data_IF_811242759396
#
_entry.id   IF_811242759396
#
_cell.length_a   1.000
_cell.length_b   1.000
_cell.length_c   1.000
_cell.angle_alpha   90.00
_cell.angle_beta   90.00
_cell.angle_gamma   90.00
#
_symmetry.space_group_name_H-M   'P 1'
#
loop_
_entity.id
_entity.type
_entity.pdbx_description
1 polymer ?
#
# COMPACT_ATOMS: atom_id res chain seq x y z
N UNK A 1 22.19 9.77 -0.48
CA UNK A 1 21.17 8.68 -1.40
C UNK A 1 20.58 8.37 0.01
N UNK A 2 19.34 7.79 -0.30
CA UNK A 2 18.10 7.98 0.06
C UNK A 2 18.32 6.17 1.18
N UNK A 3 17.86 6.11 1.99
CA UNK A 3 18.16 4.87 3.07
C UNK A 3 16.55 4.94 3.37
N UNK A 4 16.73 3.61 4.47
CA UNK A 4 15.69 3.52 5.52
C UNK A 4 15.45 5.22 6.62
N UNK A 5 16.44 5.27 7.17
CA UNK A 5 16.13 6.39 8.20
C UNK A 5 15.39 7.70 7.72
N UNK A 6 15.79 7.78 6.56
CA UNK A 6 15.58 9.34 5.94
C UNK A 6 14.41 8.89 5.17
N UNK A 7 13.47 7.76 5.37
CA UNK A 7 12.23 7.57 5.05
C UNK A 7 11.11 7.19 6.40
N UNK A 8 9.92 8.56 6.27
CA UNK A 8 8.90 8.45 7.38
C UNK A 8 7.57 7.95 6.71
N UNK A 9 7.26 6.71 7.39
CA UNK A 9 5.77 6.25 7.60
C UNK A 9 5.29 7.11 8.13
N UNK A 10 3.64 6.87 7.70
CA UNK A 10 2.79 7.75 7.65
C UNK A 10 1.34 6.58 7.82
N UNK A 11 0.97 5.76 8.71
CA UNK A 11 -0.36 4.93 9.07
C UNK A 11 -1.01 5.51 9.05
N UNK A 12 -2.13 5.48 8.72
CA UNK A 12 -3.51 6.20 8.77
C UNK A 12 -4.29 4.90 9.35
N UNK A 13 -5.18 5.11 10.33
CA UNK A 13 -5.73 4.13 11.03
C UNK A 13 -6.91 4.69 12.35
N UNK A 14 -7.33 4.06 12.47
CA UNK A 14 -8.22 4.27 13.83
C UNK A 14 -8.20 3.48 15.24
N UNK A 15 -8.61 3.52 16.89
CA UNK A 15 -8.42 3.75 17.70
C UNK A 15 -8.83 1.72 17.94
N UNK A 16 -9.49 1.33 16.90
CA UNK A 16 -10.37 0.24 16.97
C UNK A 16 -9.76 -0.38 15.88
N UNK A 17 -9.25 -0.22 14.57
CA UNK A 17 -8.74 -0.90 13.48
C UNK A 17 -7.31 -1.53 13.70
N UNK A 18 -6.75 -0.57 14.90
CA UNK A 18 -5.16 -0.24 14.78
C UNK A 18 -4.92 -1.52 15.69
N UNK A 19 -5.92 -2.14 16.49
CA UNK A 19 -5.79 -2.93 17.23
C UNK A 19 -5.84 -4.38 16.97
N UNK A 20 -6.49 -4.35 15.87
CA UNK A 20 -6.70 -5.72 15.12
C UNK A 20 -5.79 -6.03 14.63
N UNK A 21 -5.24 -4.62 14.17
CA UNK A 21 -4.06 -4.67 12.30
C UNK A 21 -2.87 -4.90 12.53
N UNK A 22 -2.80 -4.79 13.86
CA UNK A 22 -1.18 -4.49 14.25
C UNK A 22 -0.03 -5.76 13.64
N UNK A 23 -0.82 -6.98 13.70
CA UNK A 23 0.15 -7.95 12.86
C UNK A 23 0.84 -7.58 11.63
N UNK A 24 -0.05 -7.21 10.97
CA UNK A 24 0.49 -6.79 9.96
C UNK A 24 1.14 -5.32 9.81
N UNK A 25 1.37 -4.66 10.75
CA UNK A 25 2.55 -3.58 10.85
C UNK A 25 3.51 -4.41 11.27
N UNK A 26 3.69 -5.66 12.68
CA UNK A 26 4.95 -5.72 12.71
C UNK A 26 5.35 -6.69 11.98
N UNK A 27 4.97 -7.39 11.17
CA UNK A 27 5.36 -7.90 9.50
C UNK A 27 7.01 -7.21 8.96
N UNK A 28 6.51 -5.41 9.16
CA UNK A 28 7.58 -4.98 8.42
C UNK A 28 8.28 -3.96 9.10
N UNK A 29 7.31 -3.02 10.27
CA UNK A 29 8.00 -2.41 11.21
C UNK A 29 8.75 -3.49 12.00
N UNK A 30 10.34 -2.46 11.72
CA UNK A 30 11.72 -2.60 12.89
C UNK A 30 12.13 -1.32 13.58
N UNK A 31 11.77 -1.60 15.00
CA UNK A 31 11.58 -0.18 15.82
C UNK A 31 13.39 0.55 15.79
N UNK A 32 14.57 -0.24 15.05
CA UNK A 32 15.70 0.16 14.87
C UNK A 32 16.30 0.73 13.35
N UNK A 33 15.22 0.42 12.76
CA UNK A 33 15.78 0.65 11.16
C UNK A 33 14.90 1.31 10.84
N UNK A 34 13.23 1.80 11.24
CA UNK A 34 12.04 2.05 10.11
C UNK A 34 11.58 3.39 11.28
N UNK A 35 11.27 4.35 10.64
CA UNK A 35 10.76 5.62 11.32
C UNK A 35 9.14 5.11 10.90
N UNK A 36 8.28 5.14 11.81
CA UNK A 36 7.06 5.11 11.71
C UNK A 36 6.19 6.02 12.45
N UNK A 37 4.91 6.50 12.20
CA UNK A 37 3.97 7.24 12.87
C UNK A 37 2.24 6.65 12.69
N UNK A 38 1.85 6.24 13.70
CA UNK A 38 0.66 5.90 13.56
C UNK A 38 -1.05 6.84 13.79
N UNK A 39 -1.40 7.05 12.92
CA UNK A 39 -2.52 8.36 13.30
C UNK A 39 -3.67 8.20 13.52
N UNK A 40 -4.13 8.15 14.73
CA UNK A 40 -5.42 7.19 15.04
C UNK A 40 -6.52 8.39 15.50
N UNK A 41 -7.85 8.35 15.16
CA UNK A 41 -9.06 9.29 15.80
C UNK A 41 -9.05 9.25 17.36
N UNK A 42 -8.39 8.69 18.02
CA UNK A 42 -8.12 8.59 19.39
C UNK A 42 -7.49 7.95 20.33
N UNK A 43 -7.34 7.79 21.53
CA UNK A 43 -6.55 6.66 21.87
C UNK A 43 -6.91 5.51 21.90
N UNK A 44 -6.32 4.53 21.40
CA UNK A 44 -6.42 3.29 21.55
C UNK A 44 -6.54 2.50 22.72
N UNK A 45 -7.81 2.07 23.43
CA UNK A 45 -8.38 1.34 24.66
C UNK A 45 -8.36 -0.31 24.23
N UNK A 46 -7.69 -1.00 24.78
CA UNK A 46 -7.62 -2.69 24.62
C UNK A 46 -8.70 -3.01 26.01
N UNK A 47 -9.52 -3.84 24.97
CA UNK A 47 -10.40 -4.72 25.61
C UNK A 47 -10.48 -5.31 27.02
N UNK A 48 -9.54 -5.32 26.95
CA UNK A 48 -8.91 -6.50 28.25
C UNK A 48 -8.50 -5.24 29.59
N UNK A 49 -8.38 -3.86 29.28
CA UNK A 49 -8.59 -3.15 30.47
C UNK A 49 -7.12 -2.38 30.87
N UNK A 50 -5.92 -2.86 29.81
CA UNK A 50 -4.83 -2.91 30.13
C UNK A 50 -4.55 -1.62 29.13
N UNK A 51 -4.57 -0.40 29.27
CA UNK A 51 -4.42 0.72 28.66
C UNK A 51 -3.12 1.06 28.25
N UNK A 52 -1.94 0.47 29.05
CA UNK A 52 -1.04 1.10 29.37
C UNK A 52 0.01 0.09 28.03
N UNK A 53 -0.36 -0.81 27.53
CA UNK A 53 0.23 -1.60 25.98
C UNK A 53 0.47 -1.27 25.01
N UNK A 54 -0.31 -0.38 24.19
CA UNK A 54 -0.46 0.12 23.13
C UNK A 54 0.97 1.33 22.91
N UNK A 55 0.72 2.10 23.99
CA UNK A 55 1.49 3.31 23.75
C UNK A 55 3.45 3.03 24.08
N UNK A 56 3.34 1.84 24.79
CA UNK A 56 4.98 1.30 25.11
C UNK A 56 5.42 -0.34 24.21
N UNK A 57 4.42 -0.54 23.48
CA UNK A 57 4.94 -1.42 22.68
C UNK A 57 6.13 -1.42 21.80
N UNK A 58 7.61 -1.49 21.72
CA UNK A 58 8.18 -0.87 21.25
C UNK A 58 8.22 -1.82 19.64
N UNK A 59 7.64 -2.92 19.22
CA UNK A 59 6.98 -3.68 18.09
C UNK A 59 5.97 -2.99 17.50
N UNK A 60 5.40 -1.78 17.90
CA UNK A 60 4.37 -0.56 16.59
C UNK A 60 4.94 0.18 16.84
N UNK A 61 4.98 1.13 15.90
CA UNK A 61 4.87 2.69 15.04
C UNK A 61 4.43 3.60 16.60
N UNK A 62 5.07 4.40 16.89
CA UNK A 62 4.49 5.75 17.54
C UNK A 62 3.26 5.99 17.51
N UNK A 63 2.28 6.14 18.46
CA UNK A 63 1.01 6.87 18.31
C UNK A 63 1.16 8.16 18.10
N UNK A 64 0.35 8.59 17.45
CA UNK A 64 -0.48 10.00 17.47
C UNK A 64 -1.59 10.55 17.33
N UNK A 65 -2.64 10.97 17.70
CA UNK A 65 -4.03 10.99 18.06
C UNK A 65 -3.99 12.44 16.62
N UNK A 66 -4.69 12.09 15.83
CA UNK A 66 -4.95 12.92 14.53
C UNK A 66 -5.75 14.63 15.49
N UNK A 67 -5.40 15.74 14.61
CA UNK A 67 -6.23 17.14 15.37
C UNK A 67 -7.90 17.06 14.69
N UNK A 68 -8.68 17.55 15.53
CA UNK A 68 -9.62 17.50 15.10
C UNK A 68 -10.27 18.30 13.31
N UNK A 69 -11.18 17.50 12.96
CA UNK A 69 -11.37 17.97 11.72
C UNK A 69 -12.91 18.10 11.42
N UNK A 70 -13.72 18.66 12.65
CA UNK A 70 -15.10 19.02 12.58
C UNK A 70 -15.29 20.36 11.70
N UNK A 71 -14.28 21.11 11.81
CA UNK A 71 -14.45 22.14 10.93
C UNK A 71 -14.58 22.10 9.21
N UNK A 72 -14.56 21.17 8.94
CA UNK A 72 -14.16 20.92 6.90
C UNK A 72 -15.45 20.92 7.08
N UNK A 73 -15.88 20.83 5.65
CA UNK A 73 -17.04 20.50 5.03
C UNK A 73 -17.09 19.14 4.23
N UNK A 74 -17.52 18.01 4.30
CA UNK A 74 -17.81 17.23 3.64
C UNK A 74 -19.39 16.84 3.21
N UNK A 75 -19.68 16.81 1.69
CA UNK A 75 -20.79 16.92 1.29
C UNK A 75 -20.78 15.50 0.49
N UNK A 76 -20.54 14.89 0.43
CA UNK A 76 -20.14 13.72 -0.24
C UNK A 76 -21.25 12.70 0.41
N UNK A 77 -22.50 12.09 -0.16
CA UNK A 77 -23.32 11.57 0.25
C UNK A 77 -22.93 10.01 0.71
N UNK A 78 -23.27 9.37 1.92
CA UNK A 78 -22.55 8.19 2.52
C UNK A 78 -21.62 7.73 2.21
N UNK A 79 -20.54 8.40 2.91
CA UNK A 79 -19.25 8.62 2.60
C UNK A 79 -18.81 9.07 4.20
N UNK A 80 -17.92 8.57 5.04
CA UNK A 80 -17.43 8.80 6.22
C UNK A 80 -16.29 10.28 6.52
N UNK A 81 -16.89 11.24 7.12
CA UNK A 81 -16.18 12.34 7.34
C UNK A 81 -14.58 12.59 7.85
N UNK A 82 -14.46 10.70 8.53
CA UNK A 82 -13.31 10.41 9.16
C UNK A 82 -12.16 10.22 7.36
N UNK A 83 -12.84 10.48 6.57
CA UNK A 83 -11.50 10.69 5.32
C UNK A 83 -10.85 11.94 5.13
N UNK A 84 -11.45 13.40 5.80
CA UNK A 84 -10.61 14.43 5.81
C UNK A 84 -9.97 14.66 6.83
N UNK A 85 -9.62 13.47 7.87
CA UNK A 85 -8.68 13.07 8.87
C UNK A 85 -7.70 12.63 8.29
N UNK A 86 -8.06 11.45 7.61
CA UNK A 86 -6.39 10.33 7.07
C UNK A 86 -6.13 11.25 6.15
N UNK A 87 -6.76 11.92 4.92
CA UNK A 87 -6.24 13.17 4.19
C UNK A 87 -4.92 14.05 5.21
N UNK A 88 -5.79 14.83 6.23
CA UNK A 88 -4.75 15.55 6.94
C UNK A 88 -3.87 15.25 7.37
N UNK A 89 -3.65 13.79 7.50
CA UNK A 89 -2.16 12.99 8.13
C UNK A 89 -0.90 13.56 7.28
N UNK A 90 -1.02 14.08 5.72
CA UNK A 90 0.15 14.75 5.16
C UNK A 90 0.48 15.95 5.85
N UNK A 91 -0.39 16.70 5.99
CA UNK A 91 -0.09 17.86 6.90
C UNK A 91 0.81 17.71 8.19
N UNK A 92 0.03 16.91 9.18
CA UNK A 92 0.32 16.58 10.48
C UNK A 92 1.78 15.41 10.36
N UNK A 93 2.13 15.06 9.88
CA UNK A 93 3.42 14.21 9.70
C UNK A 93 4.60 15.51 9.41
N UNK A 94 4.24 16.24 8.47
CA UNK A 94 5.44 17.70 8.29
C UNK A 94 5.60 18.00 9.47
N UNK A 95 4.30 18.51 10.21
CA UNK A 95 4.36 19.39 11.07
C UNK A 95 5.28 18.69 12.71
N UNK A 96 5.51 17.69 12.69
CA UNK A 96 6.40 16.87 13.57
C UNK A 96 7.70 17.45 13.75
N UNK A 97 8.22 18.17 12.30
CA UNK A 97 9.34 18.51 11.57
C UNK A 97 10.40 17.40 12.30
N UNK A 98 10.41 15.77 11.90
CA UNK A 98 11.19 15.46 11.85
C UNK A 98 12.38 15.59 11.27
N UNK A 99 14.10 15.45 11.66
CA UNK A 99 15.18 15.79 11.15
C UNK A 99 15.40 14.48 9.74
N UNK A 100 16.35 14.83 8.81
CA UNK A 100 16.78 14.07 7.54
C UNK A 100 15.75 13.00 6.62
N UNK A 101 14.65 13.57 6.93
CA UNK A 101 13.73 12.95 5.89
C UNK A 101 13.55 13.56 4.55
N UNK A 102 13.83 12.76 3.68
CA UNK A 102 14.13 12.77 2.04
C UNK A 102 12.07 12.36 1.73
N UNK A 103 11.37 11.70 2.36
CA UNK A 103 10.77 10.69 1.73
C UNK A 103 9.30 10.77 2.92
N UNK A 104 8.13 11.31 2.58
CA UNK A 104 6.95 10.60 3.51
C UNK A 104 5.98 9.48 2.95
N UNK A 105 5.85 8.48 3.52
CA UNK A 105 4.79 7.17 2.47
C UNK A 105 3.88 7.07 3.65
N UNK A 106 2.39 6.99 2.73
CA UNK A 106 1.41 7.04 3.33
C UNK A 106 1.10 5.56 2.73
N UNK A 107 0.23 4.87 4.03
CA UNK A 107 -0.19 3.20 3.84
C UNK A 107 -1.67 3.49 5.05
N UNK A 108 -2.12 2.65 5.10
CA UNK A 108 -3.32 2.45 5.97
C UNK A 108 -2.57 1.10 7.03
N UNK A 109 -3.89 0.72 8.37
CA UNK A 109 -3.32 -0.43 8.90
C UNK A 109 -2.90 -1.74 8.50
N UNK A 110 -3.86 -2.08 7.49
CA UNK A 110 -3.67 -3.12 6.87
C UNK A 110 -3.02 -3.23 5.56
N UNK A 111 -1.65 -2.35 5.37
CA UNK A 111 -0.91 -2.17 4.01
C UNK A 111 0.19 -3.07 4.99
N UNK A 112 0.88 -3.68 4.01
CA UNK A 112 2.15 -4.62 3.96
C UNK A 112 3.07 -3.96 3.38
N UNK A 113 3.85 -3.51 3.88
CA UNK A 113 5.02 -2.75 3.31
C UNK A 113 6.47 -3.32 3.08
N UNK A 114 7.25 -3.63 1.73
CA UNK A 114 8.34 -4.19 1.38
C UNK A 114 9.28 -2.97 1.25
N UNK A 115 9.94 -3.01 2.58
CA UNK A 115 10.59 -1.79 3.06
C UNK A 115 11.60 -1.51 2.36
N UNK A 116 12.78 -2.53 2.03
CA UNK A 116 13.97 -2.53 1.37
C UNK A 116 13.58 -2.46 -0.35
N UNK A 117 12.57 -3.12 -0.73
CA UNK A 117 12.22 -2.52 -1.83
C UNK A 117 11.49 -0.92 -2.21
N UNK A 118 10.48 -0.34 -1.47
CA UNK A 118 10.34 0.98 -1.23
C UNK A 118 11.53 1.69 -1.55
N UNK A 119 12.69 1.24 -0.82
CA UNK A 119 14.01 2.19 -0.48
C UNK A 119 14.30 2.24 -1.69
N UNK A 120 14.68 0.75 -2.33
CA UNK A 120 15.45 1.03 -4.16
C UNK A 120 14.41 1.67 -4.81
N UNK A 121 13.39 1.50 -4.95
CA UNK A 121 12.02 2.17 -5.77
C UNK A 121 12.31 3.87 -5.50
N UNK A 122 12.21 4.22 -4.29
CA UNK A 122 12.23 5.95 -3.78
C UNK A 122 14.17 6.42 -4.52
N UNK A 123 14.75 5.29 -4.80
CA UNK A 123 15.95 5.74 -4.77
C UNK A 123 16.33 6.28 -6.40
N UNK A 124 14.86 6.05 -6.79
CA UNK A 124 15.33 6.55 -8.61
C UNK A 124 14.84 7.83 -8.88
N UNK A 125 14.51 8.89 -7.56
CA UNK A 125 14.21 9.91 -7.65
C UNK A 125 14.84 11.31 -6.80
N UNK A 126 14.96 11.84 -7.14
CA UNK A 126 15.86 13.29 -6.24
C UNK A 126 14.61 13.97 -5.66
N UNK A 127 14.58 13.65 -4.22
CA UNK A 127 13.80 13.66 -3.34
C UNK A 127 14.01 15.49 -3.04
N UNK A 128 14.66 16.10 -3.96
CA UNK A 128 14.58 17.65 -3.72
C UNK A 128 13.50 18.12 -5.28
N UNK A 129 13.25 17.71 -5.91
CA UNK A 129 11.94 17.41 -6.76
C UNK A 129 10.68 17.28 -6.03
N UNK A 130 9.71 17.43 -7.27
CA UNK A 130 8.49 16.99 -6.68
C UNK A 130 7.98 16.32 -7.12
N UNK A 131 7.89 14.98 -6.42
CA UNK A 131 7.69 13.85 -6.89
C UNK A 131 6.25 13.03 -5.90
N UNK A 132 5.23 12.49 -6.56
CA UNK A 132 4.33 12.10 -5.90
C UNK A 132 4.18 10.42 -6.22
N UNK A 133 4.72 9.43 -5.71
CA UNK A 133 5.13 8.10 -6.26
C UNK A 133 4.06 7.24 -5.99
N UNK A 134 3.38 6.24 -6.28
CA UNK A 134 2.52 5.47 -6.30
C UNK A 134 2.08 4.72 -7.10
N UNK A 135 0.77 4.05 -7.04
CA UNK A 135 0.22 3.15 -8.03
C UNK A 135 -1.54 3.20 -7.96
N UNK A 136 -2.03 3.19 -9.01
CA UNK A 136 -3.36 2.94 -9.01
C UNK A 136 -3.93 1.06 -8.67
N UNK A 137 -5.56 1.15 -8.55
CA UNK A 137 -6.10 -0.28 -8.33
C UNK A 137 -6.44 -0.75 -9.54
N UNK A 138 -5.89 -2.58 -8.85
CA UNK A 138 -6.21 -3.22 -9.62
C UNK A 138 -7.39 -2.75 -10.43
N UNK A 139 -8.09 -2.62 -9.77
CA UNK A 139 -9.65 -2.24 -9.88
C UNK A 139 -9.69 -1.56 -10.99
N UNK A 140 -10.40 -1.86 -12.30
CA UNK A 140 -11.02 -0.86 -13.74
C UNK A 140 -11.89 0.61 -12.88
N UNK A 141 -12.83 -0.61 -12.28
CA UNK A 141 -13.94 0.20 -11.37
C UNK A 141 -13.55 1.53 -10.95
N UNK A 142 -12.87 0.97 -10.00
CA UNK A 142 -12.30 2.16 -8.65
C UNK A 142 -11.67 3.24 -9.78
N UNK A 143 -10.57 2.65 -10.80
CA UNK A 143 -10.31 4.15 -11.77
C UNK A 143 -10.91 4.40 -12.04
N UNK A 144 -11.93 4.46 -13.16
CA UNK A 144 -13.18 4.59 -13.36
C UNK A 144 -13.96 5.50 -11.97
N UNK A 145 -13.64 5.55 -11.36
CA UNK A 145 -14.88 6.11 -10.05
C UNK A 145 -13.69 7.40 -9.97
N UNK A 146 -12.70 6.74 -9.34
CA UNK A 146 -11.96 7.86 -9.36
C UNK A 146 -10.88 8.33 -9.99
N UNK A 147 -9.69 8.07 -9.73
CA UNK A 147 -8.55 8.30 -11.00
C UNK A 147 -7.72 7.00 -11.85
N UNK A 148 -7.18 7.18 -12.43
CA UNK A 148 -6.10 6.37 -12.62
C UNK A 148 -4.62 7.06 -12.72
N UNK A 149 -4.89 8.22 -12.51
CA UNK A 149 -3.54 9.50 -11.76
C UNK A 149 -3.67 9.45 -10.21
N UNK A 150 -4.60 8.41 -9.78
CA UNK A 150 -4.36 8.66 -8.35
C UNK A 150 -3.50 7.74 -7.46
N UNK A 151 -2.77 7.79 -6.54
CA UNK A 151 -2.10 6.73 -5.64
C UNK A 151 -3.28 6.89 -5.10
N UNK A 152 -3.52 4.77 -4.96
CA UNK A 152 -4.42 4.72 -3.73
C UNK A 152 -3.84 4.32 -2.48
N UNK A 153 -4.22 4.67 -1.01
CA UNK A 153 -3.82 5.34 -0.18
C UNK A 153 -3.60 4.04 0.81
N UNK A 154 -4.61 3.10 0.41
CA UNK A 154 -4.21 1.59 0.83
C UNK A 154 -3.30 0.97 0.28
N UNK A 155 -3.24 0.71 -1.15
CA UNK A 155 -1.59 0.35 -2.12
C UNK A 155 -0.62 1.10 -1.24
N UNK A 156 -0.58 2.30 -0.57
CA UNK A 156 0.41 3.33 -0.20
C UNK A 156 0.78 3.69 -1.30
N UNK A 157 1.64 5.38 -0.93
CA UNK A 157 2.00 6.41 -2.04
C UNK A 157 3.26 7.40 -1.03
N UNK A 158 4.16 7.58 -1.77
CA UNK A 158 5.54 8.74 -1.49
C UNK A 158 5.10 9.79 -1.94
N UNK A 159 5.38 11.12 -1.16
CA UNK A 159 5.56 12.22 -1.47
C UNK A 159 7.31 12.78 -0.74
N UNK A 160 7.77 13.11 -1.86
CA UNK A 160 8.92 13.71 -1.92
C UNK A 160 9.06 14.86 -0.84
N UNK A 161 10.16 15.16 -0.17
CA UNK A 161 10.12 15.93 1.42
C UNK A 161 9.40 17.70 0.67
N UNK A 162 10.27 17.83 -0.25
CA UNK A 162 10.04 19.29 -0.91
C UNK A 162 8.87 19.36 -0.78
N UNK A 163 8.15 18.41 -2.15
CA UNK A 163 6.45 18.55 -2.42
C UNK A 163 5.68 18.47 -0.79
N UNK A 164 6.04 17.58 -0.14
CA UNK A 164 5.04 17.89 1.09
C UNK A 164 5.20 19.11 1.96
N UNK A 165 6.15 19.44 2.14
CA UNK A 165 5.97 20.81 2.79
C UNK A 165 5.35 22.02 2.16
N UNK A 166 5.24 22.12 0.99
CA UNK A 166 4.48 22.93 -0.30
C UNK A 166 3.03 22.36 0.28
N UNK A 167 2.43 20.60 -0.35
CA UNK A 167 1.28 20.53 0.42
C UNK A 167 0.59 20.64 1.52
N UNK A 168 1.42 20.55 2.91
CA UNK A 168 0.82 20.86 3.95
C UNK A 168 1.12 22.53 4.34
N UNK A 169 1.55 23.42 3.85
CA UNK A 169 0.64 24.56 3.47
C UNK A 169 -0.57 24.66 3.00
N UNK A 170 -0.73 24.23 1.83
CA UNK A 170 -2.18 24.36 0.88
C UNK A 170 -3.21 23.89 1.69
N UNK A 171 -2.87 22.73 2.37
CA UNK A 171 -3.91 21.17 2.24
C UNK A 171 -5.25 21.33 2.58
N UNK A 172 -5.37 22.48 4.25
CA UNK A 172 -6.12 22.87 4.66
C UNK A 172 -6.74 23.74 3.98
N UNK A 173 -6.90 24.27 2.93
CA UNK A 173 -7.64 25.40 2.16
C UNK A 173 -8.32 24.28 0.99
N UNK A 174 -7.26 23.43 0.51
CA UNK A 174 -7.22 22.46 -0.19
C UNK A 174 -8.82 21.50 0.12
N UNK A 175 -8.81 21.15 1.30
CA UNK A 175 -9.57 20.30 1.48
C UNK A 175 -11.08 20.65 1.41
N UNK A 176 -10.71 22.04 1.79
CA UNK A 176 -12.36 22.99 1.94
C UNK A 176 -13.01 22.40 0.67
N UNK A 177 -11.70 22.61 -0.35
CA UNK A 177 -12.69 22.89 -1.92
C UNK A 177 -13.09 21.84 -2.88
N UNK A 178 -12.22 20.94 -2.06
CA UNK A 178 -12.57 19.21 -2.49
C UNK A 178 -13.62 18.70 -1.20
N UNK A 179 -14.74 19.34 -0.62
CA UNK A 179 -15.80 18.82 0.31
C UNK A 179 -16.20 17.29 -0.12
N UNK A 180 -16.83 17.92 -1.83
CA UNK A 180 -17.61 16.77 -2.30
C UNK A 180 -17.17 15.54 -2.53
N UNK A 181 -15.78 15.04 -2.71
CA UNK A 181 -15.29 13.79 -2.98
C UNK A 181 -15.33 12.80 -1.90
N UNK A 182 -14.91 11.50 -2.30
CA UNK A 182 -15.36 10.15 -1.08
C UNK A 182 -14.36 10.33 -0.15
N UNK A 183 -12.79 9.93 -0.54
CA UNK A 183 -11.90 9.34 0.20
C UNK A 183 -10.76 10.59 0.37
N UNK A 184 -9.92 10.24 1.19
CA UNK A 184 -9.02 10.58 1.14
C UNK A 184 -7.95 10.86 0.52
N UNK A 185 -7.61 9.81 -0.54
CA UNK A 185 -6.77 9.65 -1.35
C UNK A 185 -6.97 10.32 -2.78
N UNK A 186 -8.36 10.76 -2.81
CA UNK A 186 -9.36 11.50 -3.64
C UNK A 186 -8.89 12.68 -3.34
N UNK A 187 -8.67 13.21 -2.59
CA UNK A 187 -8.51 14.38 -1.84
C UNK A 187 -6.84 14.64 -1.80
N UNK A 188 -6.35 13.90 -1.69
CA UNK A 188 -4.96 14.30 -1.86
C UNK A 188 -4.39 14.34 -3.33
N UNK A 189 -5.12 13.78 -3.93
CA UNK A 189 -4.78 13.58 -5.66
C UNK A 189 -5.17 14.63 -6.09
N UNK A 190 -6.28 15.23 -5.62
CA UNK A 190 -6.80 16.86 -6.13
C UNK A 190 -6.11 17.76 -5.68
N UNK A 191 -5.47 17.90 -4.51
CA UNK A 191 -4.47 18.83 -3.75
C UNK A 191 -3.03 18.95 -4.37
N UNK A 192 -2.67 17.34 -5.25
CA UNK A 192 -1.37 17.36 -5.88
C UNK A 192 -1.57 17.81 -7.32
N UNK A 193 -2.74 17.77 -7.87
CA UNK A 193 -3.00 17.95 -9.12
C UNK A 193 -2.86 19.32 -8.93
N UNK A 194 -3.96 19.95 -8.69
CA UNK A 194 -3.62 21.71 -7.96
C UNK A 194 -2.46 22.51 -8.11
N UNK A 195 -1.70 21.91 -7.64
CA UNK A 195 -0.02 22.25 -7.88
C UNK A 195 0.51 21.40 -8.93
N UNK A 196 -0.08 20.60 -10.02
CA UNK A 196 0.91 20.68 -10.94
C UNK A 196 1.74 19.44 -11.31
N UNK A 197 1.36 18.63 -9.86
CA UNK A 197 2.05 17.20 -9.82
C UNK A 197 1.35 16.04 -10.10
N UNK A 198 1.37 15.27 -10.96
CA UNK A 198 1.04 14.10 -11.47
C UNK A 198 1.76 13.34 -10.73
N UNK A 199 0.58 11.60 -10.93
CA UNK A 199 1.47 10.29 -10.09
C UNK A 199 2.52 9.73 -11.23
N UNK A 200 3.47 9.78 -10.24
CA UNK A 200 4.66 8.74 -11.02
C UNK A 200 4.33 7.53 -10.54
N UNK A 201 4.12 6.75 -11.48
CA UNK A 201 3.44 5.44 -11.75
C UNK A 201 4.72 4.09 -11.47
N UNK A 202 4.34 3.50 -9.81
CA UNK A 202 5.10 2.49 -9.66
C UNK A 202 4.15 1.33 -9.88
N UNK A 203 4.73 -0.15 -10.45
CA UNK A 203 3.50 -0.74 -10.51
C UNK A 203 3.45 -2.20 -8.87
N UNK A 204 4.35 -1.85 -8.28
CA UNK A 204 4.60 -2.42 -6.93
C UNK A 204 4.21 -1.98 -5.83
N UNK A 205 3.35 -0.81 -6.40
CA UNK A 205 2.46 -0.56 -5.22
C UNK A 205 0.43 -1.18 -5.20
N UNK A 206 0.61 -2.01 -4.64
CA UNK A 206 -1.20 -2.71 -4.68
C UNK A 206 -1.81 -2.61 -3.63
N UNK A 207 -3.49 -1.54 -4.30
CA UNK A 207 -4.33 -1.48 -3.58
C UNK A 207 -5.04 -3.13 -2.95
N UNK A 208 -4.84 -3.85 -4.12
CA UNK A 208 -5.38 -5.12 -3.85
C UNK A 208 -7.02 -5.04 -3.64
N UNK A 209 -8.12 -4.07 -4.82
CA UNK A 209 -9.32 -3.95 -5.11
C UNK A 209 -9.90 -5.53 -5.57
N UNK A 210 -9.40 -6.44 -4.48
CA UNK A 210 -9.89 -7.55 -5.33
C UNK A 210 -9.84 -8.85 -4.57
N UNK A 211 -10.99 -9.61 -4.68
CA UNK A 211 -10.96 -10.82 -3.47
C UNK A 211 -10.74 -12.20 -4.05
N UNK A 212 -11.01 -13.05 -3.12
CA UNK A 212 -10.53 -14.82 -3.69
C UNK A 212 -9.14 -15.03 -3.12
N UNK A 213 -8.73 -15.64 -4.28
CA UNK A 213 -7.30 -16.44 -4.66
C UNK A 213 -6.49 -15.64 -5.51
N UNK A 214 -5.37 -14.70 -4.66
CA UNK A 214 -4.39 -13.64 -5.57
C UNK A 214 -3.53 -14.58 -6.21
N UNK A 215 -2.88 -16.43 -6.16
CA UNK A 215 -2.33 -16.36 -6.81
C UNK A 215 -1.86 -15.90 -8.48
N UNK A 216 -2.80 -16.27 -9.05
CA UNK A 216 -2.78 -15.50 -10.43
C UNK A 216 -1.96 -14.34 -10.36
N UNK A 217 -2.25 -13.08 -9.39
CA UNK A 217 -1.62 -12.08 -9.39
C UNK A 217 -0.14 -12.21 -9.16
N UNK A 218 0.13 -12.86 -7.99
CA UNK A 218 1.47 -13.05 -7.24
C UNK A 218 2.27 -13.84 -7.64
N UNK A 219 1.74 -14.87 -8.83
CA UNK A 219 2.69 -15.75 -9.80
C UNK A 219 3.09 -15.15 -11.01
N UNK A 220 2.85 -14.11 -11.50
CA UNK A 220 3.34 -13.27 -12.85
C UNK A 220 2.63 -11.70 -12.38
N UNK A 221 3.42 -11.49 -11.25
CA UNK A 221 3.91 -9.88 -10.92
C UNK A 221 4.38 -8.96 -11.77
N UNK A 222 4.44 -7.86 -12.01
CA UNK A 222 4.94 -7.60 -12.87
C UNK A 222 6.66 -7.26 -13.21
N UNK A 223 7.21 -6.74 -14.17
CA UNK A 223 9.08 -6.96 -13.98
C UNK A 223 9.19 -5.41 -12.94
N UNK A 224 8.99 -5.81 -11.50
CA UNK A 224 9.22 -3.93 -10.96
C UNK A 224 9.59 -4.70 -9.20
N UNK A 225 9.73 -4.35 -8.32
CA UNK A 225 10.15 -4.60 -6.81
C UNK A 225 8.75 -4.68 -6.44
N UNK A 226 7.91 -5.56 -6.28
CA UNK A 226 7.21 -5.39 -5.27
C UNK A 226 7.23 -5.00 -3.54
N UNK A 227 6.30 -4.13 -3.69
CA UNK A 227 6.32 -2.33 -2.77
C UNK A 227 5.27 -2.36 -1.68
N UNK A 228 3.96 -2.93 -1.89
CA UNK A 228 3.35 -3.43 -1.13
C UNK A 228 2.03 -3.65 -1.53
N UNK A 229 1.40 -4.87 -0.05
CA UNK A 229 0.03 -5.65 -0.25
C UNK A 229 -0.47 -4.60 0.50
N UNK A 230 -2.56 -4.53 -0.05
CA UNK A 230 -3.38 -3.84 1.06
C UNK A 230 -4.57 -5.57 0.76
N UNK A 231 -5.25 -4.57 1.75
CA UNK A 231 -6.92 -5.93 1.89
C UNK A 231 -6.64 -6.92 1.95
N UNK A 232 -5.34 -7.62 2.86
CA UNK A 232 -5.13 -8.98 2.74
C UNK A 232 -6.27 -9.81 3.53
N UNK A 233 -6.98 -9.35 4.73
CA UNK A 233 -8.20 -9.23 5.32
C UNK A 233 -9.28 -9.85 4.00
N UNK A 234 -9.52 -9.28 2.75
CA UNK A 234 -10.49 -9.39 1.70
C UNK A 234 -10.08 -11.08 1.56
N UNK A 235 -8.75 -11.51 0.80
CA UNK A 235 -8.73 -12.28 0.24
C UNK A 235 -8.24 -13.65 0.68
N UNK A 236 -8.11 -14.56 -0.13
CA UNK A 236 -7.66 -16.20 0.82
C UNK A 236 -6.08 -15.77 1.21
N UNK A 237 -6.22 -17.20 2.08
CA UNK A 237 -4.05 -17.01 2.10
C UNK A 237 -3.65 -17.40 0.75
N UNK A 238 -2.33 -17.09 0.99
CA UNK A 238 -1.80 -16.91 0.03
C UNK A 238 -1.14 -18.02 -0.43
N UNK A 239 -0.67 -18.89 0.82
CA UNK A 239 -0.24 -20.29 0.62
C UNK A 239 -1.57 -21.19 1.20
N UNK A 240 -1.15 -22.48 1.16
CA UNK A 240 -2.48 -23.44 1.30
C UNK A 240 -2.03 -23.76 2.58
N UNK A 241 -3.04 -24.53 3.08
CA UNK A 241 -2.98 -24.99 4.32
C UNK A 241 -2.72 -23.89 5.17
N UNK A 242 -2.75 -22.79 5.42
CA UNK A 242 -2.24 -21.59 6.37
C UNK A 242 -3.28 -21.15 6.46
N UNK A 243 -3.02 -20.06 7.62
CA UNK A 243 -4.11 -18.69 7.69
C UNK A 243 -3.27 -18.05 7.59
N UNK A 244 -4.14 -16.31 7.02
CA UNK A 244 -3.80 -15.44 6.54
C UNK A 244 -2.46 -14.74 7.01
N UNK A 245 -2.17 -14.46 8.44
CA UNK A 245 -1.27 -13.94 8.99
C UNK A 245 0.19 -14.87 8.93
N UNK A 246 0.00 -16.32 8.88
CA UNK A 246 0.85 -17.40 8.83
C UNK A 246 1.39 -17.24 7.63
N UNK A 247 0.56 -17.02 6.55
CA UNK A 247 1.06 -16.96 4.86
C UNK A 247 1.46 -15.98 4.61
N UNK A 248 1.59 -15.07 5.04
CA UNK A 248 2.34 -13.89 4.99
C UNK A 248 3.32 -13.76 5.80
N UNK A 249 3.72 -14.45 7.31
CA UNK A 249 5.09 -14.68 7.42
C UNK A 249 5.66 -15.82 6.86
N UNK A 250 4.99 -16.59 6.40
CA UNK A 250 6.16 -17.03 5.14
C UNK A 250 6.44 -16.65 4.04
N UNK A 251 5.75 -16.01 3.46
CA UNK A 251 6.58 -14.87 2.42
C UNK A 251 7.57 -14.40 2.76
N UNK A 252 7.39 -13.19 4.10
CA UNK A 252 8.71 -12.68 5.04
C UNK A 252 9.61 -13.56 4.67
N UNK A 253 10.12 -14.44 4.98
CA UNK A 253 11.00 -15.61 5.44
C UNK A 253 11.75 -15.41 3.74
N UNK A 254 10.83 -15.64 2.57
CA UNK A 254 11.35 -15.60 1.23
C UNK A 254 12.32 -13.90 1.06
N UNK A 255 10.92 -12.84 1.58
CA UNK A 255 11.56 -11.90 1.59
C UNK A 255 12.91 -11.29 2.10
N UNK A 256 13.55 -12.10 3.32
CA UNK A 256 14.49 -11.79 4.05
C UNK A 256 15.41 -12.04 3.51
N UNK A 257 15.35 -13.22 2.38
CA UNK A 257 16.21 -13.74 2.01
C UNK A 257 17.07 -13.26 0.44
N UNK A 258 15.87 -12.47 -0.16
CA UNK A 258 15.92 -11.38 -1.38
C UNK A 258 15.14 -10.94 -1.57
N UNK A 259 14.89 -9.91 -1.11
CA UNK A 259 13.52 -9.03 -1.38
C UNK A 259 13.53 -8.22 -2.62
N UNK A 260 14.52 -7.83 -3.48
CA UNK A 260 14.77 -7.46 -5.03
C UNK A 260 14.10 -8.47 -5.69
N UNK A 261 14.14 -9.60 -5.46
CA UNK A 261 13.36 -10.66 -6.30
C UNK A 261 12.15 -11.03 -5.90
N UNK A 262 11.45 -10.72 -5.00
CA UNK A 262 10.55 -11.28 -4.29
C UNK A 262 9.37 -11.11 -5.32
N UNK A 263 8.69 -11.99 -5.82
CA UNK A 263 7.54 -12.27 -6.57
C UNK A 263 8.10 -12.28 -8.05
N UNK A 264 9.59 -11.49 -8.18
CA UNK A 264 9.54 -11.72 -9.49
C UNK A 264 9.65 -13.37 -10.78
N UNK A 265 9.04 -12.86 -11.62
CA UNK A 265 8.69 -13.79 -12.23
C UNK A 265 10.05 -14.33 -13.33
N UNK A 266 10.24 -15.88 -13.06
CA UNK A 266 10.83 -15.99 -14.40
C UNK A 266 11.30 -17.37 -15.03
N UNK A 267 11.24 -17.81 -16.49
CA UNK A 267 10.98 -18.87 -16.73
C UNK A 267 11.47 -19.62 -17.58
N UNK A 268 11.88 -21.38 -17.35
CA UNK A 268 12.86 -21.78 -18.04
C UNK A 268 12.15 -22.74 -19.09
N UNK A 269 12.61 -23.67 -19.75
CA UNK A 269 12.19 -24.47 -20.56
C UNK A 269 13.15 -25.71 -20.89
N UNK A 270 12.20 -26.78 -20.36
CA UNK A 270 13.00 -28.07 -20.68
C UNK A 270 12.32 -28.73 -22.20
N UNK A 271 13.26 -28.65 -22.78
CA UNK A 271 12.56 -29.20 -24.33
C UNK A 271 12.77 -30.69 -24.21
N UNK A 272 13.90 -31.79 -23.43
CA UNK A 272 13.83 -32.74 -23.77
C UNK A 272 12.71 -33.43 -22.87
N UNK A 273 11.90 -32.92 -21.87
CA UNK A 273 10.67 -33.59 -20.87
C UNK A 273 9.55 -32.54 -21.63
N UNK A 274 9.66 -31.84 -22.69
CA UNK A 274 8.68 -30.48 -23.23
C UNK A 274 7.54 -30.03 -22.41
N UNK A 275 8.44 -29.53 -21.41
CA UNK A 275 8.16 -28.90 -19.93
C UNK A 275 8.35 -27.31 -20.13
N UNK A 276 7.89 -26.23 -19.66
CA UNK A 276 7.48 -25.17 -19.29
C UNK A 276 8.11 -24.52 -17.81
N UNK A 277 8.54 -24.16 -17.09
CA UNK A 277 8.74 -23.91 -15.78
C UNK A 277 8.69 -22.68 -15.06
N UNK A 278 7.39 -22.02 -14.66
CA UNK A 278 7.92 -20.80 -14.21
C UNK A 278 7.88 -20.47 -12.37
N UNK A 279 8.82 -19.86 -12.42
CA UNK A 279 8.70 -19.53 -10.96
C UNK A 279 8.49 -18.05 -10.59
N UNK A 280 7.59 -18.04 -9.51
CA UNK A 280 7.81 -16.39 -8.71
C UNK A 280 8.79 -16.55 -7.80
N UNK A 281 9.71 -15.85 -7.52
CA UNK A 281 10.40 -16.26 -6.69
C UNK A 281 9.94 -15.91 -5.23
N UNK A 282 10.41 -16.66 -3.70
CA UNK A 282 9.97 -16.70 -3.20
C UNK A 282 8.10 -17.27 -3.06
N UNK A 283 7.67 -17.73 -3.69
CA UNK A 283 6.39 -17.32 -3.44
C UNK A 283 5.51 -19.34 -4.30
N UNK A 284 5.93 -19.33 -6.01
CA UNK A 284 5.26 -20.75 -6.63
C UNK A 284 6.54 -20.90 -7.73
N UNK A 285 6.45 -21.98 -7.68
CA UNK A 285 6.40 -22.51 -8.71
C UNK A 285 5.46 -23.50 -9.51
N UNK A 286 5.49 -22.83 -11.13
CA UNK A 286 4.29 -23.43 -12.09
C UNK A 286 5.09 -24.76 -12.78
N UNK A 287 4.49 -25.76 -13.14
CA UNK A 287 4.87 -26.65 -14.42
C UNK A 287 4.08 -26.90 -15.30
N UNK A 288 4.14 -26.03 -16.63
CA UNK A 288 3.55 -26.77 -17.36
C UNK A 288 3.86 -27.65 -18.95
N UNK A 289 3.13 -28.36 -19.34
CA UNK A 289 3.05 -29.33 -20.37
C UNK A 289 3.35 -28.88 -21.64
N UNK A 290 4.26 -28.97 -22.61
CA UNK A 290 4.54 -28.22 -23.55
C UNK A 290 5.52 -26.96 -23.49
N UNK A 291 5.77 -26.04 -24.71
CA UNK A 291 6.44 -24.73 -24.72
C UNK A 291 5.60 -23.72 -24.59
N UNK A 292 5.40 -23.29 -23.41
CA UNK A 292 4.11 -21.92 -23.33
C UNK A 292 5.19 -20.71 -23.91
N UNK A 293 4.53 -20.01 -24.23
CA UNK A 293 5.01 -18.76 -24.59
C UNK A 293 4.97 -17.82 -23.63
N UNK A 294 6.40 -17.32 -23.42
CA UNK A 294 6.45 -15.69 -22.35
C UNK A 294 5.38 -15.26 -22.04
N UNK A 295 5.29 -14.30 -23.15
CA UNK A 295 4.06 -13.39 -23.42
C UNK A 295 2.55 -14.14 -22.62
N UNK A 296 2.30 -15.12 -22.83
CA UNK A 296 0.97 -15.82 -22.33
C UNK A 296 1.25 -16.29 -20.80
N UNK A 297 2.35 -16.62 -20.27
CA UNK A 297 2.67 -16.58 -19.18
C UNK A 297 2.55 -15.27 -18.10
N UNK A 298 3.00 -13.93 -18.57
CA UNK A 298 2.70 -12.85 -18.11
C UNK A 298 1.71 -12.58 -17.78
N UNK A 299 0.54 -12.81 -18.69
CA UNK A 299 -0.84 -12.80 -18.28
C UNK A 299 -1.11 -13.09 -16.79
N UNK A 300 -1.90 -12.31 -15.37
CA UNK A 300 -2.25 -13.29 -14.64
C UNK A 300 -3.02 -14.12 -14.89
N UNK A 301 -2.87 -15.44 -14.45
CA UNK A 301 -4.41 -16.48 -13.95
C UNK A 301 -5.24 -15.37 -13.51
N UNK A 302 -6.35 -15.97 -13.79
CA UNK A 302 -7.97 -14.98 -13.40
C UNK A 302 -8.10 -15.85 -12.14
N UNK A 303 -7.94 -15.95 -11.34
CA UNK A 303 -7.83 -16.80 -9.99
C UNK A 303 -8.78 -15.89 -8.65
N UNK A 304 -8.84 -14.69 -9.02
CA UNK A 304 -8.97 -13.60 -8.53
C UNK A 304 -10.91 -13.40 -8.91
N UNK A 305 -11.69 -12.61 -7.83
CA UNK A 305 -12.88 -12.26 -7.96
C UNK A 305 -12.57 -10.52 -7.77
N UNK A 306 -13.51 -9.69 -8.55
CA UNK A 306 -14.26 -7.87 -8.39
C UNK A 306 -14.35 -7.60 -6.79
N UNK A 307 -13.31 -6.26 -6.40
CA UNK A 307 -14.04 -6.02 -5.17
C UNK A 307 -15.25 -6.07 -4.32
N UNK A 308 -16.13 -5.14 -5.57
CA UNK A 308 -17.53 -5.63 -5.10
C UNK A 308 -18.23 -6.92 -5.37
N UNK A 309 -18.90 -7.29 -4.06
CA UNK A 309 -19.54 -8.49 -4.09
C UNK A 309 -21.11 -8.60 -4.95
N UNK A 310 -20.76 -9.79 -5.73
CA UNK A 310 -22.26 -9.57 -7.02
C UNK A 310 -21.79 -9.45 -8.48
N UNK A 311 -20.38 -8.81 -8.70
CA UNK A 311 -19.72 -8.47 -9.56
C UNK A 311 -19.24 -9.65 -10.56
N UNK A 312 -19.53 -9.88 -11.86
CA UNK A 312 -19.36 -11.00 -12.98
C UNK A 312 -17.69 -10.93 -13.13
N UNK A 313 -17.05 -11.57 -12.28
CA UNK A 313 -16.00 -11.69 -12.69
C UNK A 313 -15.08 -12.04 -13.72
N UNK A 314 -16.09 -12.30 -15.20
CA UNK A 314 -15.58 -12.71 -16.60
C UNK A 314 -15.84 -11.74 -17.12
N UNK A 315 -16.39 -10.61 -16.90
CA UNK A 315 -16.88 -9.16 -17.57
C UNK A 315 -16.02 -8.05 -16.81
N UNK A 316 -15.40 -7.97 -15.65
CA UNK A 316 -14.61 -7.18 -14.77
C UNK A 316 -13.58 -7.20 -15.36
N UNK A 317 -12.73 -5.99 -15.76
CA UNK A 317 -11.71 -5.84 -16.12
C UNK A 317 -10.56 -5.61 -14.85
N UNK A 318 -9.25 -5.68 -14.74
CA UNK A 318 -8.16 -5.69 -13.80
C UNK A 318 -6.79 -5.09 -14.86
N UNK A 319 -6.49 -4.32 -13.67
CA UNK A 319 -4.80 -3.49 -14.15
C UNK A 319 -4.29 -5.14 -13.11
N UNK A 320 -3.81 -5.77 -13.53
CA UNK A 320 -2.59 -6.49 -12.70
C UNK A 320 -1.41 -7.11 -13.35
#
# INVERSE_FOLDING_TARGET
MTTRRHIVFSIASSSTSFIHRQHYIRLWYNPTTTRAFAFLDREAVDPTGNNTRSIMDPTLPRVIISKDTSSFPYTFKGGLKSAIRVARVVKEVVELNEPDVDWFVFGDDDTVFFVENLVTVLSKYDHNGWFYVGSNSESYDQNVKNSFEMGFGGGGFAISYSLAKVLARVLDSCLVRYAHLYGSDARIFSCLAELGVGLSHEPGFHQVDMRGDLSGMLSAHPLSPLVSLHHLDAVNPIFPNMSKTQALEHLFNGVNVDPARVLQQTVCYDPVHSLTVSVAWGYSVQVFEGNEFLPDLLIPQRTFMPWRRGGNAEFTRFYV
#
